data_IF_167299788361
#
_entry.id   IF_167299788361
#
_cell.length_a   1.000
_cell.length_b   1.000
_cell.length_c   1.000
_cell.angle_alpha   90.00
_cell.angle_beta   90.00
_cell.angle_gamma   90.00
#
_symmetry.space_group_name_H-M   'P 1'
#
loop_
_entity.id
_entity.type
_entity.pdbx_description
1 polymer ?
#
# COMPACT_ATOMS: atom_id res chain seq x y z
N UNK A 1 22.24 10.08 16.36
CA UNK A 1 22.33 8.46 16.22
C UNK A 1 20.83 8.04 17.22
N UNK A 2 19.97 7.82 16.53
CA UNK A 2 18.70 7.28 17.06
C UNK A 2 17.48 7.47 16.80
N UNK A 3 17.09 7.24 15.57
CA UNK A 3 15.25 7.21 15.42
C UNK A 3 15.28 5.95 14.37
N UNK A 4 15.66 4.54 14.97
CA UNK A 4 15.45 3.69 14.15
C UNK A 4 15.66 2.65 15.08
N UNK A 5 14.53 2.27 15.65
CA UNK A 5 13.88 0.93 16.53
C UNK A 5 12.07 0.93 16.57
N UNK A 6 11.60 2.15 16.73
CA UNK A 6 10.31 2.35 17.12
C UNK A 6 9.33 2.10 16.00
N UNK A 7 9.25 2.07 14.73
CA UNK A 7 8.36 1.65 13.96
C UNK A 7 8.18 0.43 13.72
N UNK A 8 9.33 -1.07 13.90
CA UNK A 8 9.23 -2.07 13.26
C UNK A 8 8.24 -2.96 14.42
N UNK A 9 8.49 -2.63 15.50
CA UNK A 9 8.27 -3.61 16.85
C UNK A 9 5.85 -3.30 17.01
N UNK A 10 5.99 -1.75 17.25
CA UNK A 10 4.55 -1.33 16.90
C UNK A 10 3.42 -2.20 15.72
N UNK A 11 4.03 -2.08 14.15
CA UNK A 11 3.71 -3.20 13.32
C UNK A 11 3.44 -5.09 13.88
N UNK A 12 4.36 -5.28 14.34
CA UNK A 12 4.28 -6.56 14.63
C UNK A 12 3.33 -6.91 15.58
N UNK A 13 3.04 -5.93 17.24
CA UNK A 13 2.51 -6.34 17.74
C UNK A 13 1.37 -6.21 17.54
N UNK A 14 0.72 -5.26 16.58
CA UNK A 14 -0.52 -5.54 16.23
C UNK A 14 -1.09 -6.35 14.92
N UNK A 15 -0.44 -6.67 14.40
CA UNK A 15 -0.48 -8.50 13.57
C UNK A 15 -0.42 -9.21 14.48
N UNK A 16 -0.22 -9.60 15.54
CA UNK A 16 0.26 -10.71 16.62
C UNK A 16 -0.98 -11.23 17.22
N UNK A 17 -2.27 -10.31 17.34
CA UNK A 17 -3.24 -10.37 18.14
C UNK A 17 -4.62 -11.29 18.03
N UNK A 18 -4.66 -11.78 16.30
CA UNK A 18 -5.24 -12.77 15.92
C UNK A 18 -4.23 -14.12 16.57
N UNK A 19 -5.16 -15.33 16.97
CA UNK A 19 -4.02 -16.66 16.90
C UNK A 19 -4.04 -17.30 15.35
N UNK A 20 -2.87 -16.48 14.95
CA UNK A 20 -2.45 -16.95 13.14
C UNK A 20 -1.71 -18.09 13.84
N UNK A 21 -1.89 -19.27 13.37
CA UNK A 21 -0.49 -20.51 13.65
C UNK A 21 0.19 -20.66 12.26
N UNK A 22 1.15 -20.14 12.98
CA UNK A 22 2.17 -19.85 12.45
C UNK A 22 3.17 -21.30 12.42
N UNK A 23 3.20 -21.68 11.20
CA UNK A 23 4.57 -22.96 11.73
C UNK A 23 5.62 -22.55 11.68
N UNK A 24 5.76 -22.63 13.90
CA UNK A 24 7.22 -23.04 14.42
C UNK A 24 8.43 -23.70 13.96
N UNK A 25 9.46 -23.66 13.82
CA UNK A 25 10.53 -24.80 13.42
C UNK A 25 11.72 -23.94 14.03
N UNK A 26 11.99 -25.10 15.24
CA UNK A 26 12.43 -24.34 16.12
C UNK A 26 12.41 -23.06 16.53
N UNK A 27 11.70 -22.68 16.81
CA UNK A 27 11.10 -20.87 17.72
C UNK A 27 11.34 -19.97 16.77
N UNK A 28 11.98 -20.55 15.27
CA UNK A 28 11.58 -19.02 13.92
C UNK A 28 10.25 -19.29 13.15
N UNK A 29 9.53 -18.22 12.94
CA UNK A 29 8.47 -17.83 12.61
C UNK A 29 8.48 -18.19 11.27
N UNK A 30 8.26 -19.09 10.41
CA UNK A 30 8.16 -19.36 9.09
C UNK A 30 7.49 -18.57 8.70
N UNK A 31 7.70 -17.68 7.36
CA UNK A 31 7.24 -16.58 6.03
C UNK A 31 5.93 -17.73 5.47
N UNK A 32 6.14 -18.64 4.76
CA UNK A 32 5.65 -19.82 4.89
C UNK A 32 5.14 -20.78 5.77
N UNK A 33 3.64 -20.96 4.62
CA UNK A 33 2.89 -21.97 5.53
C UNK A 33 2.01 -22.92 4.87
N UNK A 34 2.22 -23.06 3.82
CA UNK A 34 2.17 -23.69 2.52
C UNK A 34 0.32 -24.03 2.03
N UNK A 35 -0.03 -23.06 3.01
CA UNK A 35 -1.85 -22.90 2.79
C UNK A 35 -2.46 -22.85 1.89
N UNK A 36 -1.54 -21.95 0.85
CA UNK A 36 -2.24 -21.62 -0.23
C UNK A 36 -1.86 -22.33 -1.67
N UNK A 37 -1.10 -23.42 -1.63
CA UNK A 37 -0.63 -24.35 -2.54
C UNK A 37 -1.59 -24.85 -2.98
N UNK A 38 -2.81 -24.64 -2.68
CA UNK A 38 -3.93 -25.21 -3.85
C UNK A 38 -4.75 -24.17 -4.81
N UNK A 39 -3.90 -23.13 -4.83
CA UNK A 39 -4.57 -21.91 -5.70
C UNK A 39 -5.60 -20.91 -4.83
N UNK A 40 -5.49 -21.23 -3.40
CA UNK A 40 -6.50 -20.21 -2.66
C UNK A 40 -6.07 -19.40 -1.25
N UNK A 41 -6.11 -18.30 -0.97
CA UNK A 41 -5.91 -17.57 -0.15
C UNK A 41 -6.69 -17.26 1.02
N UNK A 42 -6.70 -16.57 1.96
CA UNK A 42 -7.65 -16.26 3.07
C UNK A 42 -7.99 -14.69 3.38
N UNK A 43 -8.72 -13.69 3.52
CA UNK A 43 -8.74 -12.81 3.47
C UNK A 43 -8.92 -12.48 4.96
N UNK A 44 -9.55 -11.22 5.31
CA UNK A 44 -8.85 -10.52 6.91
C UNK A 44 -9.92 -11.16 7.51
N UNK A 45 -11.13 -11.35 6.91
CA UNK A 45 -12.55 -12.29 8.17
C UNK A 45 -12.41 -13.33 7.84
N UNK A 46 -11.30 -14.32 7.43
CA UNK A 46 -10.80 -15.89 7.29
C UNK A 46 -11.66 -16.72 6.23
N UNK A 47 -12.49 -15.56 5.29
CA UNK A 47 -12.81 -16.07 3.99
C UNK A 47 -12.04 -16.70 3.02
N UNK A 48 -11.90 -18.19 2.76
CA UNK A 48 -11.04 -18.33 1.76
C UNK A 48 -11.66 -18.41 0.55
N UNK A 49 -10.98 -17.59 -0.28
CA UNK A 49 -11.12 -17.38 -1.73
C UNK A 49 -9.63 -17.36 -2.79
N UNK A 50 -10.40 -18.24 -4.31
CA UNK A 50 -9.50 -18.76 -5.28
C UNK A 50 -8.22 -17.00 -5.29
N UNK A 51 -7.40 -17.22 -5.13
CA UNK A 51 -6.05 -16.37 -5.83
C UNK A 51 -6.36 -15.70 -6.79
N UNK A 52 -7.10 -15.91 -7.91
CA UNK A 52 -7.18 -15.46 -9.09
C UNK A 52 -8.67 -14.12 -8.77
N UNK A 53 -9.30 -14.43 -7.94
CA UNK A 53 -10.61 -13.38 -7.38
C UNK A 53 -9.78 -11.94 -7.45
N UNK A 54 -11.17 -11.34 -7.95
CA UNK A 54 -10.75 -9.56 -7.83
C UNK A 54 -10.30 -9.14 -6.83
N UNK A 55 -10.12 -9.45 -5.48
CA UNK A 55 -10.27 -8.82 -4.26
C UNK A 55 -8.37 -8.94 -4.05
N UNK A 56 -8.04 -10.35 -4.44
CA UNK A 56 -6.50 -10.63 -4.68
C UNK A 56 -5.59 -9.90 -5.83
N UNK A 57 -6.30 -9.48 -6.47
CA UNK A 57 -5.68 -8.92 -7.86
C UNK A 57 -5.72 -7.10 -7.28
N UNK A 58 -6.67 -7.00 -6.70
CA UNK A 58 -6.73 -5.44 -5.98
C UNK A 58 -5.86 -5.16 -4.80
N UNK A 59 -5.30 -6.14 -4.23
CA UNK A 59 -4.27 -6.49 -3.01
C UNK A 59 -3.69 -6.42 -3.68
N UNK A 60 -3.17 -6.83 -4.59
CA UNK A 60 -1.81 -7.33 -4.75
C UNK A 60 -1.28 -6.27 -5.82
N UNK A 61 -2.30 -5.17 -6.76
CA UNK A 61 -1.99 -4.28 -7.33
C UNK A 61 -1.73 -3.16 -6.49
N UNK A 62 -2.23 -3.25 -5.38
CA UNK A 62 -2.03 -2.06 -4.26
C UNK A 62 -0.29 -2.18 -3.81
N UNK A 63 -0.25 -3.48 -3.80
CA UNK A 63 1.02 -3.99 -3.10
C UNK A 63 2.74 -3.45 -3.71
N UNK A 64 2.15 -4.34 -5.30
CA UNK A 64 2.67 -3.63 -6.09
C UNK A 64 3.10 -1.84 -6.46
N UNK A 65 1.88 -1.50 -6.54
CA UNK A 65 2.45 -0.12 -6.30
C UNK A 65 3.47 0.64 -4.76
N UNK A 66 2.77 0.24 -3.63
CA UNK A 66 3.75 0.51 -2.95
C UNK A 66 5.36 -0.07 -2.97
N UNK A 67 5.51 -1.09 -3.68
CA UNK A 67 6.40 -1.31 -3.50
C UNK A 67 7.01 -0.72 -5.25
N UNK A 68 6.57 0.31 -6.05
CA UNK A 68 7.39 1.00 -6.92
C UNK A 68 7.20 2.75 -6.15
N UNK A 69 6.71 2.71 -5.07
CA UNK A 69 7.15 4.11 -4.71
C UNK A 69 8.21 3.92 -3.93
N UNK A 70 8.43 2.54 -3.19
CA UNK A 70 9.75 2.38 -2.02
C UNK A 70 10.51 2.71 -3.39
N UNK A 71 11.04 2.04 -4.38
CA UNK A 71 11.85 1.94 -5.40
C UNK A 71 11.88 3.33 -5.73
N UNK A 72 11.17 4.35 -5.78
CA UNK A 72 11.31 5.71 -6.31
C UNK A 72 11.90 6.48 -5.19
N UNK A 73 11.50 5.80 -4.07
CA UNK A 73 11.80 6.73 -2.98
C UNK A 73 13.36 6.74 -2.59
N UNK A 74 14.19 5.56 -2.81
CA UNK A 74 15.35 5.20 -2.65
C UNK A 74 16.07 5.91 -3.79
N UNK A 75 15.77 6.61 -4.86
CA UNK A 75 16.46 7.29 -5.53
C UNK A 75 16.37 8.88 -5.49
N UNK A 76 15.83 9.83 -4.96
CA UNK A 76 15.39 10.77 -4.50
C UNK A 76 16.67 11.68 -3.91
N UNK A 77 16.69 12.92 -3.80
CA UNK A 77 18.21 13.52 -3.79
C UNK A 77 18.03 14.08 -2.24
N UNK A 78 19.41 14.09 -1.51
CA UNK A 78 19.15 14.12 -0.15
C UNK A 78 18.75 15.16 0.45
N UNK A 79 18.10 16.53 -0.14
CA UNK A 79 17.73 17.46 0.50
C UNK A 79 15.84 17.11 -0.20
N UNK A 80 15.75 16.64 -0.74
CA UNK A 80 14.54 16.21 -1.15
C UNK A 80 13.29 16.03 -0.02
N UNK A 81 12.26 16.88 -0.05
CA UNK A 81 11.21 16.31 0.76
C UNK A 81 10.41 15.21 0.49
N UNK A 82 10.23 15.01 -0.66
CA UNK A 82 9.50 13.24 -1.29
C UNK A 82 9.88 12.10 -0.47
N UNK A 83 10.79 11.88 -0.18
CA UNK A 83 10.97 10.56 0.88
C UNK A 83 9.37 10.30 1.84
N UNK A 84 9.67 11.46 2.73
CA UNK A 84 8.91 11.30 3.70
C UNK A 84 7.42 11.48 3.27
N UNK A 85 6.99 12.41 2.06
CA UNK A 85 5.69 12.23 1.46
C UNK A 85 4.96 10.84 0.66
N UNK A 86 6.70 9.84 0.45
CA UNK A 86 6.07 8.76 -0.50
C UNK A 86 5.90 7.76 0.61
N UNK A 87 6.59 7.59 1.72
CA UNK A 87 6.68 6.72 2.86
C UNK A 87 5.33 7.06 3.63
N UNK A 88 4.63 8.38 3.52
CA UNK A 88 3.12 8.69 3.90
C UNK A 88 2.54 8.06 3.29
N UNK A 89 2.63 7.84 2.02
CA UNK A 89 1.85 7.38 0.96
C UNK A 89 1.49 5.62 0.99
N UNK A 90 2.70 5.29 0.81
CA UNK A 90 3.48 3.82 1.31
C UNK A 90 2.48 3.61 2.48
N UNK A 91 2.37 3.80 3.84
CA UNK A 91 1.57 3.91 5.08
C UNK A 91 -0.31 3.66 4.84
N UNK A 92 -0.58 4.89 3.85
CA UNK A 92 -2.20 5.00 3.60
C UNK A 92 -2.36 3.68 2.47
N UNK A 93 -1.76 3.44 1.95
CA UNK A 93 -1.79 2.00 0.80
C UNK A 93 -2.10 1.16 1.40
N UNK A 94 -1.22 0.88 2.39
CA UNK A 94 -1.48 -0.30 3.82
C UNK A 94 -2.20 -0.32 4.13
N UNK A 95 -2.91 0.97 5.07
CA UNK A 95 -4.17 1.30 5.04
C UNK A 95 -5.28 0.72 4.46
N UNK A 96 -5.36 1.07 3.40
CA UNK A 96 -6.25 0.93 2.07
C UNK A 96 -6.00 -0.75 1.86
N UNK A 97 -4.88 -1.24 1.72
CA UNK A 97 -5.32 -2.90 1.44
C UNK A 97 -6.00 -3.57 2.59
N UNK A 98 -5.41 -2.83 4.15
CA UNK A 98 -6.93 -3.66 4.95
C UNK A 98 -7.84 -3.31 4.97
N UNK A 99 -8.13 -2.17 4.64
CA UNK A 99 -9.83 -2.14 4.08
C UNK A 99 -10.27 -2.97 3.09
N UNK A 100 -9.82 -2.56 2.39
CA UNK A 100 -9.98 -4.25 1.09
C UNK A 100 -10.06 -5.25 1.98
N UNK A 101 -9.22 -6.03 2.34
CA UNK A 101 -9.18 -7.05 2.58
C UNK A 101 -10.27 -7.72 3.83
N UNK A 102 -10.65 -6.68 4.25
CA UNK A 102 -12.24 -6.72 5.46
C UNK A 102 -13.45 -6.21 4.57
N UNK A 103 -14.20 -7.61 4.31
CA UNK A 103 -15.36 -7.38 3.55
C UNK A 103 -16.30 -6.51 4.81
N UNK A 104 -17.05 -5.95 4.52
CA UNK A 104 -18.11 -4.69 5.22
C UNK A 104 -18.92 -5.33 5.36
N UNK A 105 -19.78 -6.67 5.19
CA UNK A 105 -20.78 -7.89 5.93
C UNK A 105 -20.57 -8.41 6.64
N UNK A 106 -19.06 -8.79 6.71
CA UNK A 106 -18.68 -9.71 7.77
C UNK A 106 -17.48 -9.27 8.91
N UNK A 107 -17.71 -7.79 8.85
CA UNK A 107 -17.01 -7.02 9.43
C UNK A 107 -17.37 -6.73 11.21
N UNK A 108 -16.82 -6.95 12.23
CA UNK A 108 -16.92 -6.82 13.24
C UNK A 108 -17.28 -5.11 13.50
N UNK A 109 -17.64 -4.33 14.33
CA UNK A 109 -17.79 -2.96 14.39
C UNK A 109 -16.28 -2.37 14.88
N UNK A 110 -15.51 -3.36 15.69
CA UNK A 110 -14.58 -2.59 15.91
C UNK A 110 -13.67 -2.90 14.67
N UNK A 111 -13.66 -3.95 14.21
CA UNK A 111 -12.67 -3.91 12.81
C UNK A 111 -12.90 -2.60 11.40
N UNK A 112 -14.76 -2.25 11.40
CA UNK A 112 -14.86 -1.51 10.65
C UNK A 112 -14.56 -0.04 11.29
N UNK A 113 -14.11 0.04 12.40
CA UNK A 113 -13.87 1.48 13.16
C UNK A 113 -12.42 2.16 12.81
N UNK A 114 -11.29 0.71 12.49
CA UNK A 114 -10.24 0.38 12.24
C UNK A 114 -9.73 0.43 10.40
N UNK A 115 -11.12 0.48 9.68
CA UNK A 115 -10.76 0.50 8.23
C UNK A 115 -11.50 1.91 7.50
N UNK A 116 -11.73 2.99 8.63
CA UNK A 116 -12.38 4.17 7.84
C UNK A 116 -11.45 4.81 7.24
N UNK A 117 -11.62 5.29 5.85
CA UNK A 117 -10.84 5.63 5.12
C UNK A 117 -11.34 7.61 5.17
N UNK A 118 -10.58 8.39 5.67
CA UNK A 118 -10.86 9.96 5.81
C UNK A 118 -10.69 10.50 4.96
N UNK A 119 -11.85 11.66 4.36
CA UNK A 119 -11.39 12.33 3.04
C UNK A 119 -10.16 13.74 3.81
N UNK A 120 -9.85 13.54 4.60
CA UNK A 120 -8.52 14.46 5.19
C UNK A 120 -7.36 14.13 4.41
N UNK A 121 -7.13 12.59 4.05
CA UNK A 121 -6.18 12.15 3.31
C UNK A 121 -5.99 13.01 2.06
N UNK A 122 -7.30 12.98 1.00
CA UNK A 122 -7.39 13.90 -0.30
C UNK A 122 -7.16 15.08 -0.01
N UNK A 123 -7.66 15.66 0.70
CA UNK A 123 -6.90 16.90 1.14
C UNK A 123 -5.61 17.39 0.94
N UNK A 124 -5.14 16.55 1.98
CA UNK A 124 -3.38 16.52 2.23
C UNK A 124 -3.10 16.09 0.50
N UNK A 125 -3.18 15.29 -0.25
CA UNK A 125 -2.65 15.51 -1.43
C UNK A 125 -2.35 16.31 -2.37
N UNK A 126 -4.17 17.09 -2.35
CA UNK A 126 -4.72 17.71 -3.42
C UNK A 126 -3.28 19.23 -2.88
N UNK A 127 -2.95 19.76 -1.41
CA UNK A 127 -2.39 20.58 -1.35
C UNK A 127 -0.63 20.14 -1.49
N UNK A 128 -0.14 18.66 -1.31
CA UNK A 128 0.79 18.63 -1.86
C UNK A 128 1.26 18.70 -3.08
N UNK A 129 -0.10 18.21 -4.40
CA UNK A 129 -0.06 18.96 -5.32
C UNK A 129 0.11 19.86 -5.89
N UNK A 130 -0.29 21.12 -5.05
CA UNK A 130 -0.78 22.53 -5.32
C UNK A 130 0.75 22.93 -4.73
N UNK A 131 1.26 22.57 -3.79
CA UNK A 131 2.66 22.58 -3.44
C UNK A 131 3.60 22.02 -4.45
N UNK A 132 3.67 21.60 -5.03
CA UNK A 132 4.39 20.72 -6.24
C UNK A 132 4.79 21.35 -7.04
N UNK A 133 3.42 21.74 -7.44
CA UNK A 133 2.77 22.77 -9.44
C UNK A 133 3.67 24.11 -9.17
N UNK A 134 3.24 24.62 -8.31
CA UNK A 134 3.72 26.36 -7.82
C UNK A 134 5.77 26.30 -8.00
N UNK A 135 6.01 25.16 -7.96
CA UNK A 135 8.03 25.33 -7.88
C UNK A 135 7.98 24.87 -9.66
N UNK A 136 7.19 24.55 -10.05
CA UNK A 136 7.41 24.07 -11.75
C UNK A 136 6.97 25.17 -12.69
N UNK A 137 7.57 25.64 -14.27
CA UNK A 137 6.78 25.72 -15.35
C UNK A 137 5.68 25.83 -15.61
N UNK A 138 5.23 26.58 -15.89
CA UNK A 138 3.35 26.05 -16.54
C UNK A 138 4.22 25.29 -17.52
N UNK A 139 2.93 23.79 -17.70
CA UNK A 139 3.22 23.02 -18.83
C UNK A 139 2.56 22.99 -19.91
N UNK A 140 3.44 23.06 -20.94
CA UNK A 140 2.89 23.66 -22.59
C UNK A 140 2.58 22.25 -23.35
N UNK A 141 2.91 21.26 -22.63
CA UNK A 141 2.92 20.05 -23.49
C UNK A 141 3.00 18.99 -23.42
N UNK A 142 2.63 17.97 -23.36
CA UNK A 142 2.55 16.46 -22.85
C UNK A 142 4.36 15.92 -22.49
N UNK A 143 4.52 15.56 -21.58
CA UNK A 143 6.19 15.30 -21.84
C UNK A 143 6.25 13.50 -21.30
N UNK A 144 7.59 13.25 -22.06
CA UNK A 144 7.64 11.90 -22.09
C UNK A 144 8.26 11.27 -20.53
N UNK A 145 7.57 10.27 -20.23
CA UNK A 145 8.39 9.59 -19.09
C UNK A 145 9.94 9.79 -18.74
N UNK A 146 10.09 10.65 -18.14
CA UNK A 146 12.15 10.69 -18.12
C UNK A 146 12.62 11.99 -16.55
N UNK A 147 13.59 11.95 -17.03
CA UNK A 147 13.88 13.36 -15.85
C UNK A 147 14.84 12.68 -14.25
N UNK A 148 15.53 11.54 -15.11
CA UNK A 148 16.38 11.10 -13.65
C UNK A 148 15.35 9.39 -13.67
N UNK A 149 16.31 9.27 -12.69
CA UNK A 149 15.73 7.72 -11.89
C UNK A 149 14.45 7.94 -10.81
N UNK A 150 14.49 8.86 -10.00
CA UNK A 150 13.49 9.17 -9.37
C UNK A 150 12.19 9.41 -9.84
N UNK A 151 12.02 10.61 -10.94
CA UNK A 151 11.35 10.84 -11.86
C UNK A 151 10.59 9.99 -12.76
N UNK A 152 11.55 8.85 -13.29
CA UNK A 152 10.92 7.97 -14.40
C UNK A 152 10.43 6.84 -13.22
N UNK A 153 10.97 6.49 -12.54
CA UNK A 153 10.12 5.45 -10.93
C UNK A 153 8.67 6.23 -10.73
N UNK A 154 8.86 7.21 -10.51
CA UNK A 154 7.42 8.13 -10.29
C UNK A 154 6.44 7.91 -11.50
N UNK A 155 6.40 8.02 -12.53
CA UNK A 155 5.91 8.15 -13.53
C UNK A 155 5.87 6.01 -13.86
N UNK A 156 6.32 5.66 -13.32
CA UNK A 156 5.99 4.61 -13.67
C UNK A 156 5.26 3.99 -12.32
N UNK A 157 5.09 4.59 -10.95
CA UNK A 157 4.33 4.22 -9.92
C UNK A 157 2.86 4.99 -10.51
N UNK A 158 3.10 6.17 -11.08
CA UNK A 158 1.75 7.24 -11.23
C UNK A 158 0.97 5.56 -12.74
N UNK A 159 1.57 5.11 -13.21
CA UNK A 159 0.95 4.43 -14.16
C UNK A 159 0.49 2.74 -13.42
N UNK A 160 0.79 2.33 -12.75
CA UNK A 160 0.56 1.59 -11.70
C UNK A 160 -0.43 2.01 -11.23
N UNK A 161 -0.57 2.82 -10.24
CA UNK A 161 -1.55 3.10 -9.46
C UNK A 161 -3.16 3.65 -10.41
N UNK A 162 -3.20 3.82 -11.43
CA UNK A 162 -4.10 4.24 -12.47
C UNK A 162 -4.34 2.85 -12.66
N UNK A 163 -3.73 1.58 -13.09
CA UNK A 163 -4.24 0.37 -12.73
C UNK A 163 -4.81 -0.21 -11.91
N UNK A 164 -4.44 -0.07 -10.40
CA UNK A 164 -4.51 -0.38 -9.12
C UNK A 164 -5.82 0.08 -9.23
N UNK A 165 -6.21 1.48 -9.43
CA UNK A 165 -7.34 2.05 -9.25
C UNK A 165 -8.70 1.19 -10.33
N UNK A 166 -8.54 0.71 -11.38
CA UNK A 166 -9.29 -0.32 -12.55
C UNK A 166 -9.39 -1.29 -11.55
N UNK A 167 -8.42 -2.40 -10.92
CA UNK A 167 -8.92 -3.11 -9.89
C UNK A 167 -10.13 -3.16 -8.52
N UNK A 168 -9.94 -1.96 -8.06
CA UNK A 168 -10.69 -1.47 -6.81
C UNK A 168 -11.85 -1.46 -7.91
N UNK A 169 -12.18 -0.67 -8.73
CA UNK A 169 -13.97 -0.46 -9.72
C UNK A 169 -13.94 -1.80 -10.01
N UNK A 170 -13.63 -2.83 -10.51
CA UNK A 170 -13.93 -3.92 -10.70
C UNK A 170 -14.16 -5.07 -9.30
N UNK A 171 -13.60 -4.78 -8.52
CA UNK A 171 -13.91 -5.21 -7.02
C UNK A 171 -15.30 -4.78 -7.24
N UNK A 172 -16.16 -3.30 -6.72
CA UNK A 172 -17.23 -2.64 -6.64
C UNK A 172 -18.30 -3.66 -7.47
N UNK A 173 -18.61 -4.91 -8.26
CA UNK A 173 -19.52 -5.26 -8.78
C UNK A 173 -19.52 -6.51 -8.12
#
# INVERSE_FOLDING_TARGET
MGVRLMSLHRILRTFLSTKRNYSTDGGRIRIYTRTGDKGTSSNYAGQRLPKDDALFEALGSNDELSSSLGLAREFCGPQSTLPDKLQEIQCLLQDIGSHLATPRSSATPTKLAHTEFSMSHVTKLEKWIDELDDQLPPLTNFILPSGGKASSFLHLSRTICRRTERRYDNNKA
#
